data_IF_854894864277
#
_entry.id   IF_854894864277
#
_cell.length_a   1.000
_cell.length_b   1.000
_cell.length_c   1.000
_cell.angle_alpha   90.00
_cell.angle_beta   90.00
_cell.angle_gamma   90.00
#
_symmetry.space_group_name_H-M   'P 1'
#
loop_
_entity.id
_entity.type
_entity.pdbx_description
1 polymer ?
#
# COMPACT_ATOMS: atom_id res chain seq x y z
N UNK A 1 -22.72 11.78 -1.30
CA UNK A 1 -22.73 12.93 -0.29
C UNK A 1 -21.70 13.46 -0.15
N UNK A 2 -22.05 15.04 -0.46
CA UNK A 2 -20.20 15.42 -0.92
C UNK A 2 -20.31 16.48 -0.02
N UNK A 3 -18.74 16.17 0.82
CA UNK A 3 -18.22 16.11 2.31
C UNK A 3 -18.52 17.37 3.04
N UNK A 4 -18.94 18.12 2.14
CA UNK A 4 -19.44 19.81 2.65
C UNK A 4 -20.56 19.51 2.99
N UNK A 5 -21.60 18.77 2.76
CA UNK A 5 -22.79 18.44 3.20
C UNK A 5 -22.94 18.00 4.61
N UNK A 6 -22.04 17.09 4.77
CA UNK A 6 -22.46 16.19 5.82
C UNK A 6 -21.47 17.26 7.33
N UNK A 7 -20.13 17.90 6.66
CA UNK A 7 -20.03 18.75 7.66
C UNK A 7 -20.72 20.14 7.54
N UNK A 8 -21.61 20.44 6.98
CA UNK A 8 -22.60 21.05 7.56
C UNK A 8 -23.83 20.97 8.71
N UNK A 9 -24.16 19.46 8.21
CA UNK A 9 -25.12 18.68 9.11
C UNK A 9 -24.58 18.33 10.62
N UNK A 10 -23.31 18.22 10.65
CA UNK A 10 -22.32 18.15 11.60
C UNK A 10 -22.29 19.47 12.08
N UNK A 11 -21.82 20.55 11.85
CA UNK A 11 -21.91 21.47 12.78
C UNK A 11 -23.50 22.07 13.00
N UNK A 12 -24.41 22.06 12.18
CA UNK A 12 -25.79 22.45 12.71
C UNK A 12 -26.23 21.53 14.45
N UNK A 13 -25.81 20.73 14.03
CA UNK A 13 -26.54 19.12 15.42
C UNK A 13 -25.66 19.78 16.47
N UNK A 14 -24.04 19.97 16.20
CA UNK A 14 -23.41 20.46 16.96
C UNK A 14 -23.40 21.64 18.13
N UNK A 15 -24.20 22.77 16.72
CA UNK A 15 -24.49 24.18 17.27
C UNK A 15 -25.84 23.85 18.36
N UNK A 16 -26.49 23.09 17.79
CA UNK A 16 -28.02 22.83 18.50
C UNK A 16 -27.74 22.48 19.53
N UNK A 17 -26.76 21.57 19.75
CA UNK A 17 -26.75 20.42 20.98
C UNK A 17 -25.82 21.20 21.97
N UNK A 18 -24.90 21.95 21.80
CA UNK A 18 -23.99 22.94 22.66
C UNK A 18 -25.17 24.49 23.09
N UNK A 19 -25.91 24.87 22.25
CA UNK A 19 -26.87 25.88 22.91
C UNK A 19 -27.08 26.29 23.71
N UNK A 20 -27.13 25.35 24.51
CA UNK A 20 -27.07 25.77 26.22
C UNK A 20 -25.80 25.50 27.19
N UNK A 21 -24.48 25.15 26.26
CA UNK A 21 -23.70 24.76 27.69
C UNK A 21 -22.44 25.54 26.48
N UNK A 22 -21.30 25.82 26.97
CA UNK A 22 -20.01 26.58 26.74
C UNK A 22 -19.57 25.55 26.65
N UNK A 23 -18.65 25.37 24.91
CA UNK A 23 -17.77 24.77 24.74
C UNK A 23 -16.85 25.38 23.77
N UNK A 24 -15.39 25.04 24.18
CA UNK A 24 -14.59 25.91 23.52
C UNK A 24 -14.81 25.52 21.90
N UNK A 25 -13.98 26.75 20.97
CA UNK A 25 -13.96 26.23 19.72
C UNK A 25 -12.96 25.13 19.45
N UNK A 26 -11.73 25.38 20.28
CA UNK A 26 -11.14 23.89 19.97
C UNK A 26 -11.52 22.71 19.71
N UNK A 27 -12.73 22.62 21.39
CA UNK A 27 -13.53 21.17 21.45
C UNK A 27 -14.80 21.32 20.24
N UNK A 28 -15.05 22.09 19.77
CA UNK A 28 -16.14 21.91 18.69
C UNK A 28 -15.20 21.37 17.49
N UNK A 29 -14.29 22.17 16.94
CA UNK A 29 -13.36 21.47 16.06
C UNK A 29 -13.44 20.00 16.09
N UNK A 30 -12.42 20.00 17.29
CA UNK A 30 -12.54 18.21 17.71
C UNK A 30 -13.54 17.26 17.64
N UNK A 31 -14.85 18.04 17.71
CA UNK A 31 -15.90 16.82 17.49
C UNK A 31 -15.85 16.78 16.09
N UNK A 32 -16.53 17.89 16.01
CA UNK A 32 -16.65 17.84 14.43
C UNK A 32 -15.92 16.55 13.39
N UNK A 33 -14.14 16.79 13.65
CA UNK A 33 -13.85 16.23 13.16
C UNK A 33 -13.71 14.52 13.30
N UNK A 34 -14.29 14.34 14.72
CA UNK A 34 -14.75 13.09 15.36
C UNK A 34 -15.75 12.58 14.81
N UNK A 35 -16.78 13.69 14.71
CA UNK A 35 -18.12 12.86 13.99
C UNK A 35 -18.32 12.92 12.62
N UNK A 36 -16.89 13.81 11.93
CA UNK A 36 -17.45 13.44 10.33
C UNK A 36 -16.54 11.92 10.14
N UNK A 37 -15.33 11.82 11.20
CA UNK A 37 -14.62 10.22 10.98
C UNK A 37 -15.41 9.18 11.14
N UNK A 38 -16.31 9.56 12.29
CA UNK A 38 -17.15 8.54 12.28
C UNK A 38 -18.52 8.22 11.48
N UNK A 39 -18.42 9.32 10.51
CA UNK A 39 -19.64 9.20 9.15
C UNK A 39 -18.76 9.26 7.90
N UNK A 40 -17.43 9.61 7.87
CA UNK A 40 -16.90 9.03 6.72
C UNK A 40 -15.62 8.04 6.94
N UNK A 41 -15.50 6.50 5.95
CA UNK A 41 -14.30 6.07 5.91
C UNK A 41 -13.61 5.25 6.89
N UNK A 42 -13.32 5.38 7.87
CA UNK A 42 -12.48 4.49 8.67
C UNK A 42 -12.31 4.89 10.21
N UNK A 43 -13.31 5.74 10.35
CA UNK A 43 -13.22 6.54 12.35
C UNK A 43 -12.13 6.85 12.29
N UNK A 44 -11.32 6.37 13.78
CA UNK A 44 -10.27 6.77 14.22
C UNK A 44 -9.13 6.43 13.18
N UNK A 45 -9.53 5.39 12.50
CA UNK A 45 -7.99 5.32 11.81
C UNK A 45 -7.73 6.04 10.62
N UNK A 46 -8.72 7.15 10.23
CA UNK A 46 -8.55 7.91 9.40
C UNK A 46 -7.69 9.18 9.59
N UNK A 47 -7.45 9.18 10.56
CA UNK A 47 -6.25 10.12 11.49
C UNK A 47 -4.55 10.01 11.20
N UNK A 48 -4.68 7.96 11.11
CA UNK A 48 -3.36 7.58 10.91
C UNK A 48 -3.24 7.38 9.78
N UNK A 49 -4.50 7.17 8.32
CA UNK A 49 -3.97 7.16 7.12
C UNK A 49 -3.63 8.50 6.40
N UNK A 50 -4.51 9.52 6.90
CA UNK A 50 -4.18 11.10 6.85
C UNK A 50 -3.05 11.39 6.76
N UNK A 51 -2.16 10.77 8.08
CA UNK A 51 -0.69 11.08 8.25
C UNK A 51 0.31 10.31 7.58
N UNK A 52 1.37 11.27 6.62
CA UNK A 52 1.76 10.41 5.70
C UNK A 52 2.86 10.17 5.87
N UNK A 53 3.26 10.61 7.36
CA UNK A 53 4.46 9.89 8.00
C UNK A 53 4.29 8.85 8.76
N UNK A 54 3.26 7.58 8.72
CA UNK A 54 3.12 6.76 9.05
C UNK A 54 3.13 5.63 7.94
N UNK A 55 3.75 4.20 8.02
CA UNK A 55 4.12 3.42 7.29
C UNK A 55 2.98 1.94 7.09
N UNK A 56 2.82 1.84 8.54
CA UNK A 56 1.97 0.85 8.95
C UNK A 56 1.38 0.84 10.04
N UNK A 57 -0.41 0.18 10.01
CA UNK A 57 -1.22 0.69 11.16
C UNK A 57 -1.05 -0.97 11.41
N UNK A 58 -1.01 -1.26 12.56
CA UNK A 58 -1.78 -2.85 13.17
C UNK A 58 -2.61 -2.17 14.06
N UNK A 59 -3.85 -2.82 14.21
CA UNK A 59 -4.77 -3.00 14.69
C UNK A 59 -4.94 -4.28 15.10
N UNK A 60 -4.94 -4.65 16.35
CA UNK A 60 -4.94 -6.13 17.04
C UNK A 60 -5.87 -5.94 18.51
N UNK A 61 -7.48 -6.29 17.92
CA UNK A 61 -8.25 -5.89 18.64
C UNK A 61 -8.54 -5.07 18.98
N UNK A 62 -9.55 -4.34 20.37
CA UNK A 62 -10.00 -3.63 20.58
C UNK A 62 -8.12 -2.55 21.68
N UNK A 63 -7.67 -3.39 22.11
CA UNK A 63 -6.73 -2.71 22.78
C UNK A 63 -5.19 -2.29 22.61
N UNK A 64 -5.26 -2.91 21.49
CA UNK A 64 -4.05 -2.39 21.03
C UNK A 64 -3.47 -1.98 19.42
N UNK A 65 -3.58 -0.49 19.26
CA UNK A 65 -3.40 -0.08 17.91
C UNK A 65 -1.78 0.18 18.36
N UNK A 66 -0.90 -0.20 17.25
CA UNK A 66 0.20 0.35 16.66
C UNK A 66 0.74 0.74 15.59
N UNK A 67 1.93 1.33 15.33
CA UNK A 67 1.60 2.40 14.00
C UNK A 67 3.51 2.28 13.84
N UNK A 68 4.14 2.27 12.60
CA UNK A 68 5.25 2.36 12.23
C UNK A 68 5.19 3.62 11.85
N UNK A 69 6.49 4.44 12.14
CA UNK A 69 7.16 5.75 11.64
C UNK A 69 8.45 5.61 11.80
N UNK A 70 8.96 6.42 10.46
CA UNK A 70 10.17 6.06 10.38
C UNK A 70 11.31 4.98 10.46
N UNK A 71 10.34 3.89 10.60
CA UNK A 71 11.04 2.40 10.48
C UNK A 71 11.21 2.37 12.20
N UNK A 72 10.35 2.82 13.11
CA UNK A 72 10.08 2.56 14.37
C UNK A 72 8.57 2.26 14.53
N UNK A 73 8.20 1.28 15.85
CA UNK A 73 7.06 1.04 16.27
C UNK A 73 6.76 1.64 17.07
N UNK A 74 5.58 2.28 16.84
CA UNK A 74 4.78 2.95 17.91
C UNK A 74 3.49 2.40 18.66
N UNK A 75 3.01 2.34 19.66
CA UNK A 75 2.08 2.70 20.17
C UNK A 75 1.22 3.86 20.01
N UNK A 76 -0.14 3.79 19.71
CA UNK A 76 -1.22 4.98 19.47
C UNK A 76 -1.71 4.82 20.88
N UNK A 77 -1.78 5.71 21.53
CA UNK A 77 -2.96 6.02 22.47
C UNK A 77 -4.00 5.59 22.72
N UNK A 78 -4.76 6.14 21.52
CA UNK A 78 -6.03 5.82 21.47
C UNK A 78 -6.60 4.61 21.35
N UNK A 79 -8.01 3.86 21.46
CA UNK A 79 -8.37 2.67 21.74
C UNK A 79 -9.54 2.68 20.51
N UNK A 80 -10.30 1.72 20.08
CA UNK A 80 -11.78 1.32 19.75
C UNK A 80 -12.39 1.06 21.00
N UNK A 81 -13.62 2.00 20.38
CA UNK A 81 -14.53 1.64 21.92
C UNK A 81 -14.92 0.02 22.10
N UNK A 82 -15.31 -0.18 21.26
CA UNK A 82 -15.99 -1.92 20.90
C UNK A 82 -15.58 -3.00 20.38
N UNK A 83 -16.10 -4.30 20.61
CA UNK A 83 -15.67 -4.94 19.17
C UNK A 83 -16.25 -4.98 18.15
N UNK A 84 -17.69 -4.64 18.36
CA UNK A 84 -18.98 -4.44 17.30
C UNK A 84 -17.90 -3.42 16.15
N UNK A 85 -17.89 -2.17 17.10
CA UNK A 85 -17.52 -1.15 16.43
C UNK A 85 -16.05 -1.64 15.46
N UNK A 86 -15.33 -2.91 15.59
CA UNK A 86 -13.89 -2.91 15.19
C UNK A 86 -14.60 -3.86 13.91
N UNK A 87 -15.43 -4.57 14.44
CA UNK A 87 -16.13 -5.88 13.23
C UNK A 87 -16.84 -4.76 11.87
N UNK A 88 -18.09 -3.31 12.28
CA UNK A 88 -17.91 -2.93 11.38
C UNK A 88 -17.12 -2.20 10.59
N UNK A 89 -16.19 -2.03 11.25
CA UNK A 89 -14.40 -1.55 10.42
C UNK A 89 -14.32 -2.13 9.28
N UNK A 90 -13.82 -3.24 9.72
CA UNK A 90 -14.05 -4.67 9.11
C UNK A 90 -14.63 -5.12 7.71
N UNK A 91 -15.93 -5.48 8.39
CA UNK A 91 -16.95 -5.23 6.72
C UNK A 91 -16.92 -4.21 6.18
N UNK A 92 -17.10 -2.67 6.23
CA UNK A 92 -16.78 -1.59 5.77
C UNK A 92 -15.62 -1.33 4.82
N UNK A 93 -14.51 -1.64 5.09
CA UNK A 93 -13.29 -1.98 4.30
C UNK A 93 -13.67 -2.83 3.53
N UNK A 94 -13.65 -4.46 3.72
CA UNK A 94 -14.15 -5.60 2.99
C UNK A 94 -14.93 -4.79 1.84
N UNK A 95 -16.24 -4.40 2.12
CA UNK A 95 -17.20 -3.90 1.55
C UNK A 95 -16.42 -3.25 0.27
N UNK A 96 -15.86 -1.92 0.81
CA UNK A 96 -15.42 -1.42 -0.50
C UNK A 96 -14.22 -1.34 -1.42
N UNK A 97 -13.87 -2.60 -1.30
CA UNK A 97 -12.73 -3.57 -1.99
C UNK A 97 -13.31 -4.74 -2.67
N UNK A 98 -14.82 -4.12 -2.78
CA UNK A 98 -15.67 -5.74 -3.19
C UNK A 98 -14.62 -6.98 -2.46
N UNK A 99 -14.52 -7.15 -1.82
CA UNK A 99 -14.30 -8.47 -1.05
C UNK A 99 -15.44 -9.10 0.89
N UNK A 100 -15.18 -10.35 0.38
CA UNK A 100 -16.59 -10.62 1.60
C UNK A 100 -15.75 -11.03 2.67
N UNK A 101 -15.78 -10.64 4.28
CA UNK A 101 -15.51 -11.15 5.53
C UNK A 101 -16.33 -11.23 6.16
N UNK A 102 -16.47 -12.48 7.11
CA UNK A 102 -17.46 -13.22 8.16
C UNK A 102 -17.24 -13.62 8.80
N UNK A 103 -17.52 -14.74 9.68
CA UNK A 103 -17.58 -15.48 10.23
C UNK A 103 -16.83 -16.66 9.44
N UNK A 104 -17.42 -17.14 8.62
CA UNK A 104 -17.19 -18.20 7.34
C UNK A 104 -15.86 -17.90 6.22
N UNK A 105 -16.03 -16.57 6.44
CA UNK A 105 -14.39 -16.08 5.34
C UNK A 105 -14.12 -15.59 6.05
N UNK A 106 -12.92 -15.73 7.03
CA UNK A 106 -12.77 -14.70 8.20
C UNK A 106 -11.02 -13.91 8.32
N UNK A 107 -10.92 -14.21 6.99
CA UNK A 107 -9.69 -13.65 6.12
C UNK A 107 -9.69 -13.24 5.23
N UNK A 108 -9.32 -11.66 4.43
CA UNK A 108 -9.61 -11.19 3.31
C UNK A 108 -7.82 -10.32 3.24
N UNK A 109 -7.23 -10.47 2.14
CA UNK A 109 -6.54 -9.05 1.43
C UNK A 109 -7.19 -8.54 0.79
N UNK A 110 -6.80 -6.92 0.59
CA UNK A 110 -8.22 -6.09 0.08
C UNK A 110 -6.97 -5.17 -0.32
N UNK A 111 -7.09 -4.23 -1.28
CA UNK A 111 -6.04 -3.20 -1.49
C UNK A 111 -7.30 -1.87 -1.35
N UNK A 112 -6.88 -0.67 -1.09
CA UNK A 112 -7.80 0.22 -0.61
C UNK A 112 -7.65 1.60 -1.88
N UNK A 113 -8.40 2.61 -1.85
CA UNK A 113 -8.20 3.27 -3.03
C UNK A 113 -7.08 4.37 -3.04
N UNK A 114 -6.08 4.47 -1.99
CA UNK A 114 -5.14 5.22 -2.06
C UNK A 114 -3.66 3.97 -2.45
N UNK A 115 -4.16 3.07 -2.70
CA UNK A 115 -3.49 1.97 -3.06
C UNK A 115 -2.57 1.15 -2.35
N UNK A 116 -2.82 1.43 -1.05
CA UNK A 116 -2.61 0.66 0.69
C UNK A 116 -3.21 -0.59 0.77
N UNK A 117 -2.09 -1.54 1.17
CA UNK A 117 -2.36 -3.05 1.70
C UNK A 117 -3.35 -3.05 2.37
N UNK A 118 -4.36 -3.67 2.60
CA UNK A 118 -5.23 -4.14 3.84
C UNK A 118 -5.12 -5.66 4.31
N UNK A 119 -4.55 -6.36 5.13
CA UNK A 119 -5.14 -7.15 5.86
C UNK A 119 -6.75 -7.40 6.56
N UNK A 120 -7.39 -7.99 6.59
CA UNK A 120 -8.46 -8.79 7.65
C UNK A 120 -8.66 -9.61 8.11
N UNK A 121 -8.79 -9.72 9.61
CA UNK A 121 -9.13 -11.27 10.08
C UNK A 121 -10.40 -10.92 11.58
N UNK A 122 -11.09 -12.14 11.07
CA UNK A 122 -12.24 -12.07 12.04
C UNK A 122 -11.91 -12.89 13.03
N UNK A 123 -12.78 -13.15 14.04
CA UNK A 123 -13.17 -14.73 14.85
C UNK A 123 -13.42 -15.12 13.81
N UNK A 124 -13.47 -16.77 14.10
CA UNK A 124 -12.75 -16.98 15.07
C UNK A 124 -11.63 -17.22 15.12
N UNK A 125 -10.75 -17.23 13.44
CA UNK A 125 -9.46 -16.93 13.77
C UNK A 125 -8.41 -16.23 14.07
N UNK A 126 -8.92 -14.87 14.60
CA UNK A 126 -8.17 -13.91 15.50
C UNK A 126 -8.98 -13.90 17.10
N UNK A 127 -8.30 -14.66 17.51
CA UNK A 127 -8.52 -14.85 19.10
C UNK A 127 -8.75 -14.05 19.79
N UNK A 128 -8.21 -12.75 19.55
CA UNK A 128 -7.81 -11.60 20.65
C UNK A 128 -9.09 -10.52 20.03
N UNK A 129 -10.20 -11.04 18.97
CA UNK A 129 -11.01 -10.16 18.23
C UNK A 129 -10.41 -9.77 17.54
N UNK A 130 -10.93 -8.89 16.29
CA UNK A 130 -10.85 -8.61 14.83
C UNK A 130 -9.49 -8.24 14.96
N UNK A 131 -9.04 -8.46 13.64
CA UNK A 131 -7.14 -7.26 13.52
C UNK A 131 -7.45 -6.74 11.88
N UNK A 132 -6.78 -5.85 11.68
CA UNK A 132 -6.71 -4.99 10.68
C UNK A 132 -5.38 -4.45 10.54
N UNK A 133 -4.51 -4.96 9.43
CA UNK A 133 -3.29 -4.50 8.91
C UNK A 133 -2.87 -3.89 7.36
N UNK A 134 -3.03 -2.32 8.25
CA UNK A 134 -2.89 -1.69 6.71
C UNK A 134 -1.23 -1.13 6.77
N UNK A 135 -0.89 -1.82 5.57
CA UNK A 135 0.73 -1.18 4.71
C UNK A 135 0.30 -0.44 3.56
N UNK A 136 0.83 0.99 3.72
CA UNK A 136 0.77 1.86 3.05
C UNK A 136 2.05 2.02 2.22
N UNK A 137 1.49 2.57 1.09
CA UNK A 137 2.85 3.13 0.16
C UNK A 137 3.25 4.49 0.28
N UNK A 138 4.14 4.97 0.29
CA UNK A 138 5.10 6.24 -0.02
C UNK A 138 4.38 7.05 -0.91
N UNK A 139 3.44 7.95 -1.01
CA UNK A 139 3.24 8.80 -2.09
C UNK A 139 4.20 9.72 -2.63
N UNK A 140 5.55 9.75 -2.24
CA UNK A 140 6.47 10.12 -2.29
C UNK A 140 7.48 9.31 -2.60
N UNK A 141 8.02 8.56 -3.48
CA UNK A 141 8.77 7.70 -3.30
C UNK A 141 10.61 7.95 -3.58
N UNK A 142 11.15 7.46 -3.11
CA UNK A 142 12.45 8.08 -2.78
C UNK A 142 13.18 7.92 -4.28
N UNK A 143 13.98 8.75 -4.34
CA UNK A 143 14.57 9.26 -5.80
C UNK A 143 16.17 8.90 -5.55
N UNK A 144 16.89 8.36 -6.24
CA UNK A 144 18.66 8.20 -6.33
C UNK A 144 19.06 9.37 -5.16
N UNK A 145 18.96 10.49 -5.90
CA UNK A 145 19.21 11.68 -5.28
C UNK A 145 19.58 11.77 -3.42
N UNK A 146 17.96 11.40 -2.92
CA UNK A 146 17.98 10.90 -1.60
C UNK A 146 18.46 9.89 -0.92
N UNK A 147 18.65 9.06 -1.80
CA UNK A 147 19.82 7.49 -1.68
C UNK A 147 21.19 7.89 -1.65
N UNK A 148 21.84 9.03 -1.90
CA UNK A 148 23.54 9.51 -1.80
C UNK A 148 23.17 10.29 -0.76
N UNK A 149 22.47 11.57 -0.57
CA UNK A 149 22.02 11.46 0.75
C UNK A 149 22.11 11.00 1.84
N UNK A 150 21.51 10.02 1.93
CA UNK A 150 21.43 9.30 2.81
C UNK A 150 22.79 8.58 3.30
N UNK A 151 23.35 8.37 1.86
CA UNK A 151 24.90 7.30 1.88
C UNK A 151 24.66 5.77 1.64
N UNK A 152 23.64 6.23 1.14
CA UNK A 152 23.39 4.25 0.77
C UNK A 152 24.24 4.20 -0.60
N UNK A 153 24.61 5.50 -1.81
CA UNK A 153 24.67 4.59 -2.43
C UNK A 153 25.86 6.15 -3.23
N UNK A 154 27.00 5.93 -3.79
CA UNK A 154 28.20 7.32 -3.97
C UNK A 154 27.35 7.97 -5.59
N UNK A 155 27.87 8.97 -5.55
CA UNK A 155 27.11 9.29 -7.01
C UNK A 155 27.84 8.74 -8.12
N UNK A 156 29.35 8.66 -8.08
CA UNK A 156 30.28 7.64 -8.95
C UNK A 156 29.65 6.63 -9.29
N UNK A 157 28.83 5.64 -8.18
CA UNK A 157 28.39 4.56 -8.50
C UNK A 157 27.18 4.64 -9.32
N UNK A 158 26.46 6.04 -9.00
CA UNK A 158 24.53 6.10 -9.52
C UNK A 158 24.83 6.59 -10.79
N UNK A 159 26.03 7.46 -11.16
CA UNK A 159 26.76 7.65 -12.58
C UNK A 159 26.68 6.25 -13.61
N UNK A 160 27.17 5.66 -12.81
CA UNK A 160 27.64 4.03 -13.75
C UNK A 160 26.44 3.51 -13.56
N UNK A 161 25.66 3.27 -12.72
CA UNK A 161 24.59 2.15 -12.74
C UNK A 161 23.37 3.36 -13.93
N UNK A 162 23.59 4.37 -13.88
CA UNK A 162 22.62 5.28 -14.47
C UNK A 162 23.19 5.11 -16.44
N UNK A 163 24.37 4.81 -16.45
CA UNK A 163 24.74 4.02 -17.96
C UNK A 163 24.20 2.43 -18.43
N UNK A 164 24.58 1.84 -17.27
CA UNK A 164 24.08 0.55 -17.51
C UNK A 164 22.66 0.59 -17.76
N UNK A 165 21.85 1.23 -16.81
CA UNK A 165 19.93 0.98 -16.95
C UNK A 165 20.06 1.96 -19.06
N UNK A 166 20.85 2.91 -18.88
CA UNK A 166 20.71 3.33 -20.27
C UNK A 166 20.84 2.42 -21.74
N UNK A 167 21.82 1.55 -21.20
CA UNK A 167 22.90 0.95 -22.16
C UNK A 167 22.05 -0.67 -22.22
N UNK A 168 20.60 -0.58 -21.30
CA UNK A 168 19.98 -1.64 -21.47
C UNK A 168 20.46 -3.05 -20.91
N UNK A 169 21.37 -3.43 -19.86
CA UNK A 169 21.49 -3.96 -19.15
C UNK A 169 20.75 -4.05 -18.22
N UNK A 170 20.64 -6.03 -17.89
CA UNK A 170 20.37 -6.34 -17.23
C UNK A 170 20.72 -6.25 -15.99
N UNK A 171 19.82 -6.07 -14.63
CA UNK A 171 20.57 -5.50 -13.51
C UNK A 171 19.66 -6.50 -12.49
N UNK A 172 20.23 -7.30 -11.41
CA UNK A 172 19.64 -7.67 -10.62
C UNK A 172 19.97 -6.99 -9.29
N UNK A 173 19.03 -6.79 -8.30
CA UNK A 173 19.06 -6.13 -6.66
C UNK A 173 19.09 -7.37 -5.68
N UNK A 174 19.76 -7.68 -4.64
CA UNK A 174 19.83 -8.61 -3.97
C UNK A 174 20.20 -7.73 -2.45
N UNK A 175 19.84 -9.08 -1.27
CA UNK A 175 20.03 -8.50 0.03
C UNK A 175 18.62 -8.83 0.58
N UNK A 176 18.71 -8.55 2.35
CA UNK A 176 17.48 -9.25 2.84
C UNK A 176 16.27 -8.40 2.85
N UNK A 177 15.49 -9.32 3.23
CA UNK A 177 14.13 -8.40 3.81
C UNK A 177 14.18 -7.10 4.33
N UNK A 178 13.62 -6.22 3.68
CA UNK A 178 13.73 -4.96 4.85
C UNK A 178 15.11 -4.41 4.46
N UNK A 179 15.89 -4.24 3.46
CA UNK A 179 16.92 -3.80 3.30
C UNK A 179 16.95 -2.86 2.14
N UNK A 180 16.09 -2.55 2.10
CA UNK A 180 15.43 -1.27 0.71
C UNK A 180 15.56 -1.80 -0.62
N UNK A 181 15.66 -3.23 -0.93
CA UNK A 181 15.52 -3.25 -2.52
C UNK A 181 14.59 -3.07 -3.20
N UNK A 182 13.69 -2.95 -3.31
CA UNK A 182 12.09 -2.14 -4.05
C UNK A 182 12.18 -0.84 -3.87
N UNK A 183 12.86 0.21 -2.89
CA UNK A 183 13.32 1.00 -2.79
C UNK A 183 14.49 1.70 -3.95
N UNK A 184 15.36 1.12 -3.91
CA UNK A 184 16.31 1.25 -4.58
C UNK A 184 16.42 0.41 -6.40
N UNK A 185 15.47 -0.12 -6.47
CA UNK A 185 14.75 -0.72 -8.08
C UNK A 185 13.92 0.34 -8.32
N UNK A 186 13.04 0.99 -7.46
CA UNK A 186 12.33 1.97 -7.74
C UNK A 186 12.75 3.14 -8.43
N UNK A 187 14.00 3.57 -7.47
CA UNK A 187 15.10 4.96 -7.56
C UNK A 187 15.36 4.80 -8.46
N UNK A 188 15.92 3.52 -9.22
CA UNK A 188 17.10 3.04 -10.15
C UNK A 188 15.92 2.72 -11.81
N UNK A 189 15.07 2.83 -11.42
CA UNK A 189 13.84 2.72 -12.63
C UNK A 189 13.98 3.88 -13.15
N UNK A 190 13.66 5.13 -12.48
CA UNK A 190 13.51 6.60 -12.52
C UNK A 190 14.73 6.42 -13.96
N UNK A 191 15.70 6.02 -14.28
CA UNK A 191 16.71 6.31 -15.13
C UNK A 191 16.36 5.49 -16.65
N UNK A 192 15.80 4.87 -16.42
CA UNK A 192 14.91 4.07 -17.57
C UNK A 192 14.37 5.20 -18.55
N UNK A 193 14.87 5.54 -20.39
CA UNK A 193 14.42 6.15 -21.14
C UNK A 193 13.03 6.58 -21.02
N UNK A 194 12.10 7.60 -21.18
CA UNK A 194 10.51 8.13 -20.92
C UNK A 194 9.67 6.97 -21.98
N UNK A 195 10.63 7.21 -23.70
CA UNK A 195 9.86 6.60 -24.81
C UNK A 195 9.84 5.29 -24.94
N UNK A 196 10.59 4.56 -24.05
CA UNK A 196 10.48 2.93 -23.79
C UNK A 196 9.06 2.30 -23.42
N UNK A 197 8.81 1.52 -23.75
CA UNK A 197 8.04 0.65 -23.22
C UNK A 197 8.30 -0.28 -21.74
N UNK A 198 7.32 0.46 -20.76
CA UNK A 198 7.90 -0.49 -19.37
C UNK A 198 6.58 -1.24 -19.18
N UNK A 199 7.10 -2.74 -18.83
CA UNK A 199 6.02 -3.41 -18.21
C UNK A 199 6.69 -3.71 -16.70
N UNK A 200 5.71 -3.65 -15.62
CA UNK A 200 6.10 -4.00 -14.16
C UNK A 200 5.58 -5.06 -14.00
N UNK A 201 5.55 -6.16 -13.02
CA UNK A 201 5.65 -7.10 -12.97
C UNK A 201 5.64 -7.97 -11.21
N UNK A 202 4.60 -7.92 -10.19
CA UNK A 202 4.97 -8.05 -9.26
C UNK A 202 3.88 -8.61 -8.60
N UNK A 203 4.14 -8.88 -7.58
CA UNK A 203 3.53 -10.01 -6.25
C UNK A 203 2.14 -9.12 -5.82
N UNK A 204 2.49 -8.15 -5.73
CA UNK A 204 1.44 -6.77 -5.06
C UNK A 204 2.49 -5.19 -5.51
N UNK A 205 1.44 -4.40 -6.33
CA UNK A 205 2.19 -3.42 -7.12
C UNK A 205 2.60 -2.39 -6.17
N UNK A 206 3.85 -2.29 -6.29
CA UNK A 206 4.79 -1.33 -5.68
C UNK A 206 6.00 -0.34 -5.97
N UNK A 207 5.90 -0.60 -7.26
CA UNK A 207 7.00 0.31 -8.48
C UNK A 207 6.32 1.20 -8.78
N UNK A 208 6.30 2.07 -8.70
CA UNK A 208 6.22 3.82 -9.03
C UNK A 208 7.22 4.14 -10.58
N UNK A 209 6.94 3.99 -11.20
CA UNK A 209 7.66 4.69 -12.42
C UNK A 209 7.31 5.81 -12.71
N UNK A 210 7.59 7.08 -12.51
CA UNK A 210 7.82 8.17 -13.15
C UNK A 210 8.05 8.65 -14.59
N UNK A 211 6.79 9.30 -14.84
CA UNK A 211 6.81 10.37 -16.33
C UNK A 211 7.21 9.34 -17.61
N UNK A 212 6.88 7.65 -17.34
CA UNK A 212 6.92 6.86 -18.50
C UNK A 212 5.17 6.75 -19.21
N UNK A 213 5.44 7.22 -20.66
CA UNK A 213 4.21 7.62 -20.72
C UNK A 213 3.31 5.88 -21.42
N UNK A 214 4.38 4.89 -22.01
CA UNK A 214 4.01 3.54 -22.58
C UNK A 214 4.52 2.32 -20.80
N UNK A 215 3.55 2.90 -20.25
CA UNK A 215 3.46 1.85 -18.28
C UNK A 215 2.50 0.63 -18.55
N UNK A 216 2.87 -0.60 -18.67
CA UNK A 216 2.17 -1.96 -18.32
C UNK A 216 1.92 -1.96 -16.84
N UNK A 217 1.07 -1.60 -16.03
CA UNK A 217 1.57 -2.64 -14.32
C UNK A 217 0.79 -3.80 -14.39
N UNK A 218 1.60 -5.16 -14.30
CA UNK A 218 1.11 -6.71 -13.96
C UNK A 218 0.57 -6.87 -12.60
N UNK A 219 0.42 -7.44 -12.16
CA UNK A 219 0.36 -7.91 -10.50
C UNK A 219 -0.64 -8.87 -10.40
N UNK A 220 0.48 -10.10 -9.82
CA UNK A 220 0.06 -11.87 -9.67
C UNK A 220 -0.85 -11.58 -8.99
N UNK A 221 -2.21 -12.54 -8.74
CA UNK A 221 -3.47 -12.53 -7.68
C UNK A 221 -3.05 -14.41 -7.89
N UNK A 222 -3.60 -14.52 -6.15
CA UNK A 222 -3.76 -15.34 -5.42
C UNK A 222 -4.77 -16.09 -6.30
N UNK A 223 -5.19 -17.59 -5.79
CA UNK A 223 -6.20 -18.29 -5.94
C UNK A 223 -7.17 -18.00 -5.37
N UNK A 224 -8.53 -17.94 -5.81
CA UNK A 224 -10.07 -17.58 -5.34
C UNK A 224 -10.19 -18.29 -4.05
N UNK A 225 -11.30 -18.54 -3.60
CA UNK A 225 -11.69 -19.05 -2.26
C UNK A 225 -11.66 -20.83 -2.37
N UNK A 226 -12.08 -21.03 -3.71
CA UNK A 226 -12.02 -22.32 -4.38
C UNK A 226 -10.67 -22.96 -4.65
N UNK A 227 -9.50 -22.35 -4.70
CA UNK A 227 -8.34 -22.73 -4.92
C UNK A 227 -8.09 -22.52 -6.54
N UNK A 228 -8.71 -21.83 -7.28
CA UNK A 228 -9.03 -21.67 -8.72
C UNK A 228 -8.39 -20.26 -9.31
N UNK A 229 -7.97 -19.74 -10.40
CA UNK A 229 -8.00 -19.10 -11.27
C UNK A 229 -6.43 -17.89 -10.56
N UNK A 230 -5.48 -18.77 -9.82
CA UNK A 230 -4.15 -18.02 -9.99
C UNK A 230 -4.10 -17.44 -11.43
N UNK A 231 -3.27 -16.19 -10.58
CA UNK A 231 -1.86 -15.80 -12.16
C UNK A 231 -0.82 -15.68 -11.23
N UNK A 232 0.13 -16.42 -11.78
CA UNK A 232 1.89 -16.31 -11.08
C UNK A 232 2.09 -15.00 -11.56
N UNK A 233 3.38 -14.84 -10.66
CA UNK A 233 4.62 -14.11 -11.35
C UNK A 233 4.95 -14.75 -13.22
N UNK A 234 5.31 -16.21 -13.14
CA UNK A 234 5.79 -16.95 -14.30
C UNK A 234 4.52 -16.39 -15.20
N UNK A 235 3.54 -16.82 -14.98
CA UNK A 235 1.94 -16.55 -16.30
C UNK A 235 2.26 -14.83 -16.58
N UNK A 236 2.49 -13.90 -15.94
CA UNK A 236 2.81 -13.03 -16.21
C UNK A 236 3.83 -12.55 -16.81
N UNK A 237 4.96 -12.86 -16.87
CA UNK A 237 6.35 -13.16 -17.26
C UNK A 237 6.60 -13.24 -18.66
N UNK A 238 5.30 -14.83 -19.04
CA UNK A 238 5.23 -15.30 -20.29
C UNK A 238 4.27 -14.54 -21.19
N UNK A 239 3.07 -13.52 -20.33
CA UNK A 239 2.47 -12.79 -21.10
C UNK A 239 3.10 -11.58 -21.69
N UNK A 240 3.90 -10.97 -20.66
CA UNK A 240 4.43 -9.83 -21.09
C UNK A 240 5.27 -9.96 -21.90
N UNK A 241 5.82 -10.66 -22.52
CA UNK A 241 6.95 -10.92 -23.91
C UNK A 241 6.36 -11.03 -24.83
N UNK A 242 5.05 -11.20 -24.98
CA UNK A 242 4.10 -11.14 -26.09
C UNK A 242 3.66 -9.20 -26.36
N UNK A 243 3.67 -8.98 -25.08
CA UNK A 243 3.10 -7.39 -25.06
C UNK A 243 4.17 -6.15 -25.94
N UNK A 244 5.60 -6.94 -26.64
CA UNK A 244 6.51 -5.99 -26.92
C UNK A 244 6.98 -4.91 -26.04
N UNK A 245 7.48 -5.80 -24.89
CA UNK A 245 7.95 -4.91 -23.97
C UNK A 245 9.57 -4.08 -24.58
N UNK A 246 9.98 -2.87 -24.19
CA UNK A 246 11.42 -2.54 -23.85
C UNK A 246 12.23 -2.91 -22.71
N UNK A 247 11.76 -2.94 -22.07
CA UNK A 247 11.64 -3.18 -20.25
C UNK A 247 10.44 -3.70 -19.93
N UNK A 248 10.96 -5.08 -19.27
CA UNK A 248 10.12 -5.45 -17.93
C UNK A 248 11.49 -5.42 -16.93
N UNK A 249 10.26 -4.84 -16.06
CA UNK A 249 11.20 -4.74 -14.20
C UNK A 249 10.00 -5.67 -13.40
N UNK A 250 10.75 -6.55 -12.78
CA UNK A 250 10.38 -7.17 -11.66
C UNK A 250 10.72 -7.21 -10.50
N UNK A 251 9.21 -7.13 -9.38
CA UNK A 251 9.70 -6.58 -8.05
C UNK A 251 10.27 -7.17 -7.22
N UNK A 252 9.98 -8.61 -7.43
CA UNK A 252 10.79 -9.78 -6.61
C UNK A 252 10.80 -11.15 -7.42
N UNK A 253 11.98 -11.80 -7.04
CA UNK A 253 11.64 -13.00 -7.32
C UNK A 253 12.15 -13.51 -5.97
N UNK A 254 11.23 -14.76 -6.03
CA UNK A 254 11.47 -15.79 -4.85
C UNK A 254 11.58 -17.42 -5.27
N UNK A 255 11.02 -17.93 -6.27
CA UNK A 255 10.75 -19.74 -6.79
C UNK A 255 10.96 -19.67 -8.34
N UNK A 256 10.27 -19.95 -8.72
CA UNK A 256 10.66 -20.77 -10.38
C UNK A 256 10.60 -19.60 -11.32
N UNK A 257 10.30 -19.09 -11.17
CA UNK A 257 10.04 -17.87 -12.07
C UNK A 257 11.25 -17.26 -12.45
N UNK A 258 12.81 -17.51 -11.30
CA UNK A 258 13.92 -16.89 -12.03
C UNK A 258 14.14 -17.31 -12.73
N UNK A 259 13.81 -18.58 -13.48
CA UNK A 259 14.18 -19.40 -14.41
C UNK A 259 13.66 -18.97 -15.67
N UNK A 260 12.57 -18.65 -15.66
CA UNK A 260 11.84 -18.45 -16.50
C UNK A 260 12.35 -16.39 -17.07
N UNK A 261 12.21 -15.75 -16.12
CA UNK A 261 12.92 -14.64 -16.09
C UNK A 261 14.33 -14.75 -16.78
N UNK A 262 15.10 -15.47 -16.66
CA UNK A 262 16.64 -15.65 -17.21
C UNK A 262 16.31 -16.41 -18.64
N UNK A 263 15.59 -17.15 -18.82
CA UNK A 263 15.58 -18.02 -20.13
C UNK A 263 14.63 -16.80 -21.21
N UNK A 264 13.93 -15.94 -20.40
CA UNK A 264 13.57 -14.48 -21.35
C UNK A 264 14.81 -13.70 -21.99
N UNK A 265 16.06 -14.00 -21.35
CA UNK A 265 17.35 -12.71 -21.77
C UNK A 265 17.82 -13.90 -22.74
N UNK A 266 18.09 -15.19 -22.85
CA UNK A 266 18.54 -15.88 -23.36
C UNK A 266 17.73 -16.04 -25.32
N UNK A 267 16.58 -15.97 -25.12
CA UNK A 267 15.51 -16.00 -26.08
C UNK A 267 15.64 -14.98 -27.54
N UNK A 268 16.12 -13.78 -26.61
CA UNK A 268 16.13 -12.74 -27.87
C UNK A 268 17.77 -12.66 -28.44
N UNK A 269 17.69 -12.98 -29.67
CA UNK A 269 18.30 -13.19 -30.90
C UNK A 269 18.44 -12.23 -31.37
#
# INVERSE_FOLDING_TARGET
>A
MKDQEIYRQIDDLILEETRNRYVSLRRKEALRTELFNSIRKLDILQELIDDDSVTEIMVNGTEGIFLERNGRLLCWEKKIASKEKLEDMVQQIAGRCNRIVNESVPVADARLSDGSRVSLVLPPVALNGPVITIRRFPKNPIHMDRLVELGAVTPEVVAFLKALVKGGYNIFISGGTGSGKTTFLNALSDFIPKEERIITIEDNAELQIQGAENLVRLEARQANTEGKNAVTIRDLIKASLRMRPDRIVVGEVRGEEALDMIQSIICTI
#
